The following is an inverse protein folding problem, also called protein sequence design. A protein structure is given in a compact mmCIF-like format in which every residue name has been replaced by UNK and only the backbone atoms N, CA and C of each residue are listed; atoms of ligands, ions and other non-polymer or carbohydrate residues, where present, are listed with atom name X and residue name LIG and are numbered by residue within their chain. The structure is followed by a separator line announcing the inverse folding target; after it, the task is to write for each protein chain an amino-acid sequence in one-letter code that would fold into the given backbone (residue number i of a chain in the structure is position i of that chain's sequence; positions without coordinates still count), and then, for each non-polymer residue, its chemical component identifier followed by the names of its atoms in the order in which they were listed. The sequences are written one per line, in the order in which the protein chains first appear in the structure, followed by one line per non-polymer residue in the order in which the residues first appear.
data_IF_377007077283
#
_entry.id   IF_377007077283
#
_cell.length_a   1.000
_cell.length_b   1.000
_cell.length_c   1.000
_cell.angle_alpha   90.00
_cell.angle_beta   90.00
_cell.angle_gamma   90.00
#
_symmetry.space_group_name_H-M   'P 1'
#
loop_
_entity.id
_entity.type
_entity.pdbx_description
1 polymer ?
#
# COMPACT_ATOMS: atom_id res chain seq x y z
N UNK A 1 37.38 -13.92 -49.70
CA UNK A 1 36.60 -15.34 -49.23
C UNK A 1 37.18 -15.09 -47.25
N UNK A 2 37.70 -15.38 -47.07
CA UNK A 2 38.17 -15.22 -45.45
C UNK A 2 37.30 -14.76 -44.59
N UNK A 3 37.56 -13.12 -44.60
CA UNK A 3 37.17 -12.05 -44.20
C UNK A 3 35.36 -12.16 -43.94
N UNK A 4 34.50 -12.49 -45.23
CA UNK A 4 33.31 -12.64 -45.00
C UNK A 4 32.93 -13.80 -44.09
N UNK A 5 32.96 -14.75 -44.12
CA UNK A 5 33.02 -16.10 -43.37
C UNK A 5 33.24 -15.76 -41.58
N UNK A 6 34.14 -14.61 -41.72
CA UNK A 6 34.43 -14.04 -39.92
C UNK A 6 33.47 -13.50 -39.58
N UNK A 7 32.58 -12.44 -40.57
CA UNK A 7 31.89 -11.43 -40.52
C UNK A 7 30.55 -12.13 -40.15
N UNK A 8 30.03 -12.99 -40.77
CA UNK A 8 28.91 -13.79 -40.70
C UNK A 8 29.11 -14.57 -39.30
N UNK A 9 30.08 -15.31 -38.88
CA UNK A 9 30.48 -15.92 -38.01
C UNK A 9 29.70 -15.35 -36.62
N UNK A 10 30.29 -13.86 -36.56
CA UNK A 10 30.29 -12.93 -35.22
C UNK A 10 28.59 -11.77 -35.19
N UNK A 11 27.86 -12.21 -36.44
CA UNK A 11 26.89 -11.77 -36.42
C UNK A 11 25.83 -13.05 -36.21
N UNK A 12 26.21 -14.27 -36.36
CA UNK A 12 25.41 -15.42 -35.72
C UNK A 12 26.05 -15.48 -33.92
N UNK A 13 26.53 -15.16 -33.54
CA UNK A 13 26.98 -15.36 -32.15
C UNK A 13 26.32 -13.97 -31.22
N UNK A 14 26.34 -13.35 -31.68
CA UNK A 14 25.55 -11.81 -31.15
C UNK A 14 24.34 -12.22 -31.43
N UNK A 15 23.62 -13.17 -32.08
CA UNK A 15 22.11 -13.66 -32.27
C UNK A 15 21.96 -14.36 -31.78
N UNK A 16 22.82 -15.63 -31.48
CA UNK A 16 22.69 -16.97 -30.90
C UNK A 16 22.91 -16.10 -28.91
N UNK A 17 23.61 -15.00 -28.80
CA UNK A 17 23.45 -14.36 -27.49
C UNK A 17 22.40 -13.95 -27.26
N UNK A 18 21.96 -13.19 -27.94
CA UNK A 18 20.40 -12.34 -27.61
C UNK A 18 19.41 -12.96 -27.55
N UNK A 19 19.48 -14.18 -28.53
CA UNK A 19 17.91 -15.28 -28.47
C UNK A 19 18.66 -16.00 -27.04
N UNK A 20 19.30 -16.47 -26.29
CA UNK A 20 19.66 -16.94 -25.15
C UNK A 20 19.20 -16.34 -23.90
N UNK A 21 19.41 -14.98 -24.28
CA UNK A 21 19.17 -14.09 -23.20
C UNK A 21 17.77 -13.49 -22.83
N UNK A 22 16.99 -13.47 -24.22
CA UNK A 22 15.89 -13.11 -24.39
C UNK A 22 14.91 -13.75 -23.08
N UNK A 23 14.79 -15.28 -23.13
CA UNK A 23 14.30 -15.84 -22.41
C UNK A 23 14.35 -15.60 -20.99
N UNK A 24 15.23 -15.47 -20.58
CA UNK A 24 15.87 -14.79 -19.44
C UNK A 24 15.67 -13.57 -18.87
N UNK A 25 15.43 -12.72 -19.87
CA UNK A 25 14.99 -11.61 -19.64
C UNK A 25 13.42 -11.49 -19.57
N UNK A 26 12.82 -12.01 -20.64
CA UNK A 26 11.30 -12.51 -20.36
C UNK A 26 10.69 -12.91 -19.16
N UNK A 27 11.37 -14.09 -18.57
CA UNK A 27 11.21 -15.00 -17.34
C UNK A 27 11.06 -13.30 -15.81
N UNK A 28 12.26 -13.10 -16.16
CA UNK A 28 12.43 -11.74 -14.62
C UNK A 28 11.73 -10.80 -15.19
N UNK A 29 10.98 -10.75 -16.75
CA UNK A 29 9.68 -9.47 -16.39
C UNK A 29 8.37 -9.84 -16.31
N UNK A 30 8.56 -11.73 -16.24
CA UNK A 30 7.31 -12.07 -16.19
C UNK A 30 6.74 -12.74 -14.71
N UNK A 31 8.33 -12.41 -14.10
CA UNK A 31 8.19 -12.96 -12.67
C UNK A 31 7.71 -10.88 -11.90
N UNK A 32 8.55 -10.22 -12.58
CA UNK A 32 8.03 -8.79 -11.78
C UNK A 32 6.77 -8.27 -12.00
N UNK A 33 6.05 -8.77 -13.30
CA UNK A 33 4.79 -8.44 -13.26
C UNK A 33 3.45 -9.12 -12.73
N UNK A 34 3.77 -10.65 -12.06
CA UNK A 34 3.35 -11.22 -11.24
C UNK A 34 3.57 -10.98 -10.21
N UNK A 35 5.04 -10.83 -9.45
CA UNK A 35 4.51 -9.98 -8.20
C UNK A 35 3.82 -8.99 -8.01
N UNK A 36 4.12 -7.91 -8.99
CA UNK A 36 2.77 -6.60 -8.83
C UNK A 36 1.65 -6.92 -8.85
N UNK A 37 1.37 -8.18 -9.41
CA UNK A 37 -0.52 -8.48 -9.69
C UNK A 37 -0.68 -9.64 -8.07
N UNK A 38 0.06 -10.12 -8.01
CA UNK A 38 -0.28 -10.49 -6.54
C UNK A 38 0.02 -9.75 -5.36
N UNK A 39 0.82 -8.93 -5.47
CA UNK A 39 0.79 -8.13 -3.93
C UNK A 39 -0.72 -7.09 -4.62
N UNK A 40 -1.21 -6.62 -5.71
CA UNK A 40 -2.41 -5.95 -5.61
C UNK A 40 -3.93 -6.93 -5.60
N UNK A 41 -3.55 -8.47 -4.89
CA UNK A 41 -4.50 -8.96 -4.99
C UNK A 41 -4.96 -8.99 -3.43
N UNK A 42 -4.61 -8.01 -2.74
CA UNK A 42 -4.95 -7.79 -1.59
C UNK A 42 -6.80 -7.33 -1.98
N UNK A 43 -7.51 -8.38 -0.79
CA UNK A 43 -9.35 -8.42 -1.46
C UNK A 43 -9.16 -6.35 -1.26
N UNK A 44 -10.37 -5.89 -1.90
CA UNK A 44 -10.61 -4.90 -2.02
C UNK A 44 -11.11 -4.53 -0.61
N UNK A 45 -10.97 -2.66 0.34
CA UNK A 45 -12.09 -2.56 1.05
C UNK A 45 -13.46 -2.86 1.31
N UNK A 46 -14.35 -3.20 2.01
CA UNK A 46 -15.24 -3.70 1.93
C UNK A 46 -16.28 -2.24 1.93
N UNK A 47 -17.61 -1.76 0.81
CA UNK A 47 -17.42 -1.00 0.82
C UNK A 47 -18.40 -0.41 1.86
N UNK A 48 -19.12 -1.19 2.90
CA UNK A 48 -19.93 -0.88 4.04
C UNK A 48 -18.70 -0.09 4.99
N UNK A 49 -17.91 -0.87 5.41
CA UNK A 49 -17.04 -0.53 6.30
C UNK A 49 -16.37 0.55 5.93
N UNK A 50 -15.95 0.61 4.30
CA UNK A 50 -15.72 2.18 3.88
C UNK A 50 -16.20 3.48 4.30
N UNK A 51 -17.56 3.23 4.24
CA UNK A 51 -18.03 4.25 4.38
C UNK A 51 -18.80 4.69 5.73
N UNK A 52 -19.11 3.45 6.65
CA UNK A 52 -18.63 3.35 8.02
C UNK A 52 -17.56 4.36 8.66
N UNK A 53 -16.29 4.28 7.84
CA UNK A 53 -15.45 5.19 8.87
C UNK A 53 -14.91 6.28 8.06
N UNK A 54 -15.79 6.72 6.89
CA UNK A 54 -15.85 7.98 6.07
C UNK A 54 -16.98 8.72 7.15
N UNK A 55 -18.14 8.22 7.42
CA UNK A 55 -19.01 8.88 8.66
C UNK A 55 -18.42 9.04 10.02
N UNK A 56 -17.73 7.97 10.41
CA UNK A 56 -16.86 8.02 11.31
C UNK A 56 -15.67 9.41 11.34
N UNK A 57 -15.33 9.56 10.66
CA UNK A 57 -14.07 10.59 10.29
C UNK A 57 -15.09 12.04 10.22
N UNK A 58 -16.02 11.70 9.19
CA UNK A 58 -17.65 13.19 9.70
C UNK A 58 -17.22 13.87 11.19
N UNK A 59 -17.44 13.10 11.85
CA UNK A 59 -17.70 13.02 13.01
C UNK A 59 -16.95 13.73 14.16
N UNK A 60 -15.81 13.68 13.63
CA UNK A 60 -14.28 14.00 14.36
C UNK A 60 -14.04 15.70 14.19
N UNK A 61 -13.70 16.04 14.85
CA UNK A 61 -12.56 17.53 14.90
C UNK A 61 -10.82 16.51 14.25
N UNK A 62 -10.30 16.71 13.06
CA UNK A 62 -8.96 15.91 12.91
C UNK A 62 -7.89 17.02 12.96
N UNK A 63 -8.00 17.57 13.84
CA UNK A 63 -7.07 18.86 14.29
C UNK A 63 -5.35 18.47 13.76
N UNK A 64 -4.64 17.49 13.90
CA UNK A 64 -3.92 17.08 13.14
C UNK A 64 -3.69 15.85 12.27
N UNK A 65 -4.42 16.29 11.35
CA UNK A 65 -4.52 15.42 10.51
C UNK A 65 -4.33 13.98 10.03
N UNK A 66 -4.36 13.57 11.05
CA UNK A 66 -3.97 11.92 11.53
C UNK A 66 -5.02 11.33 10.45
N UNK A 67 -6.26 11.45 10.32
CA UNK A 67 -7.44 10.87 9.33
C UNK A 67 -7.38 11.55 7.59
N UNK A 68 -6.22 12.20 7.29
CA UNK A 68 -5.98 12.74 6.22
C UNK A 68 -6.29 11.90 4.79
N UNK A 69 -5.35 10.85 5.23
CA UNK A 69 -5.25 9.61 3.93
C UNK A 69 -6.79 9.30 3.83
N UNK A 70 -7.91 9.02 4.96
CA UNK A 70 -9.36 8.62 4.57
C UNK A 70 -9.91 9.50 3.70
N UNK A 71 -10.05 8.78 2.43
CA UNK A 71 -10.58 9.75 1.74
C UNK A 71 -11.14 8.64 0.36
N UNK A 72 -12.65 8.87 -0.37
CA UNK A 72 -13.01 8.46 -1.14
C UNK A 72 -12.70 7.97 -2.14
N UNK A 73 -11.57 7.75 -2.85
CA UNK A 73 -10.51 7.96 -3.61
C UNK A 73 -9.51 6.47 -3.97
N UNK A 74 -9.03 6.13 -2.31
CA UNK A 74 -8.17 5.24 -2.44
C UNK A 74 -9.22 4.36 -1.07
N UNK A 75 -8.69 2.70 -1.37
CA UNK A 75 -9.03 2.02 -0.60
C UNK A 75 -8.59 1.87 0.67
N UNK A 76 -9.74 1.48 1.37
CA UNK A 76 -9.57 2.15 3.04
C UNK A 76 -8.73 0.69 3.47
N UNK A 77 -8.11 0.27 3.13
CA UNK A 77 -7.09 -1.14 3.83
C UNK A 77 -5.83 -0.32 3.55
N UNK A 78 -5.67 0.50 2.86
CA UNK A 78 -4.12 1.26 2.53
C UNK A 78 -4.50 2.70 3.77
N UNK A 79 -5.72 3.03 4.17
CA UNK A 79 -5.48 4.00 4.67
C UNK A 79 -4.84 3.86 6.06
N UNK A 80 -4.22 5.26 6.52
CA UNK A 80 -3.44 4.95 7.77
C UNK A 80 -3.99 4.84 9.19
N UNK A 81 -3.37 3.83 10.05
CA UNK A 81 -3.82 3.39 10.73
C UNK A 81 -5.39 2.27 10.91
N UNK A 82 -5.90 1.93 9.24
CA UNK A 82 -6.34 0.85 8.87
C UNK A 82 -6.05 -0.49 9.07
N UNK A 83 -6.11 -1.29 9.29
CA UNK A 83 -6.07 -2.80 8.92
C UNK A 83 -7.16 -3.80 8.81
N UNK A 84 -6.79 -3.94 7.42
CA UNK A 84 -7.78 -5.13 7.19
C UNK A 84 -7.17 -6.76 7.11
N UNK A 85 -8.53 -7.67 6.99
CA UNK A 85 -8.28 -9.06 6.72
C UNK A 85 -8.49 -9.41 5.28
N UNK A 86 -7.94 -10.69 5.15
CA UNK A 86 -8.11 -11.14 3.56
C UNK A 86 -9.27 -11.18 3.02
N UNK A 87 -10.64 -10.54 3.42
CA UNK A 87 -11.36 -10.55 2.64
C UNK A 87 -11.93 -8.90 2.67
N UNK A 88 -11.08 -8.23 2.66
CA UNK A 88 -11.33 -6.50 2.97
C UNK A 88 -11.70 -5.84 3.56
N UNK A 89 -12.27 -6.88 5.08
CA UNK A 89 -13.24 -6.15 6.36
C UNK A 89 -11.66 -5.49 7.24
N UNK A 90 -12.49 -4.93 8.11
CA UNK A 90 -11.65 -3.69 8.41
C UNK A 90 -11.75 -4.62 10.17
N UNK A 91 -10.59 -5.09 10.43
CA UNK A 91 -10.40 -6.06 11.58
C UNK A 91 -9.92 -4.84 12.72
N UNK A 92 -9.01 -4.05 12.69
CA UNK A 92 -8.58 -2.80 13.58
C UNK A 92 -8.17 -1.78 13.29
N UNK A 93 -8.41 -0.64 14.10
CA UNK A 93 -8.12 0.53 14.03
C UNK A 93 -7.12 1.42 15.13
N UNK A 94 -6.07 1.74 14.84
CA UNK A 94 -5.10 2.68 14.80
C UNK A 94 -5.01 4.46 14.81
N UNK A 95 -5.63 5.06 15.97
CA UNK A 95 -5.75 6.47 15.75
C UNK A 95 -5.00 6.87 17.08
N UNK A 96 -3.35 6.93 16.86
CA UNK A 96 -2.38 7.55 18.06
C UNK A 96 -2.83 8.87 18.86
N UNK A 97 -3.05 9.15 20.19
CA UNK A 97 -3.09 10.41 20.58
C UNK A 97 -2.04 11.22 20.66
N UNK A 98 -1.80 12.16 19.92
CA UNK A 98 -0.46 13.20 20.34
C UNK A 98 -1.18 14.07 21.21
N UNK A 99 -1.36 14.00 22.29
CA UNK A 99 -1.71 15.29 23.80
C UNK A 99 -0.28 15.97 22.84
N UNK A 100 -0.71 17.35 22.20
CA UNK A 100 0.44 18.48 22.15
C UNK A 100 1.46 18.43 23.64
N UNK A 101 2.28 18.37 23.02
CA UNK A 101 3.43 18.72 24.71
C UNK A 101 3.12 20.51 25.41
N UNK A 102 2.49 20.82 24.65
CA UNK A 102 2.05 21.99 24.91
C UNK A 102 0.69 22.03 25.76
N UNK A 103 0.51 20.75 26.94
CA UNK A 103 -0.37 20.99 27.66
C UNK A 103 0.65 20.22 28.69
N UNK A 104 1.66 19.82 29.11
CA UNK A 104 2.19 19.60 30.13
C UNK A 104 2.75 20.44 30.66
N UNK A 105 1.79 21.95 30.61
CA UNK A 105 2.68 22.91 31.35
C UNK A 105 1.49 23.32 32.11
N UNK A 106 -0.04 22.67 32.16
CA UNK A 106 -1.01 23.08 32.88
C UNK A 106 -1.87 21.68 33.33
N UNK A 107 -1.51 21.81 34.51
CA UNK A 107 -2.64 21.36 35.14
C UNK A 107 -3.15 19.45 35.52
N UNK A 108 -2.37 19.01 35.87
CA UNK A 108 -2.49 17.37 36.22
C UNK A 108 -4.26 17.12 36.43
N UNK A 109 -5.08 17.42 36.13
CA UNK A 109 -6.32 16.87 36.63
C UNK A 109 -7.60 16.94 35.52
N UNK A 110 -7.13 16.67 33.99
CA UNK A 110 -8.19 15.91 33.22
C UNK A 110 -8.31 15.31 32.73
N UNK A 111 -8.80 14.05 33.37
CA UNK A 111 -9.55 12.65 33.19
C UNK A 111 -9.86 13.14 31.74
N UNK A 112 -9.25 12.88 30.10
CA UNK A 112 -10.33 13.06 29.19
C UNK A 112 -10.70 12.05 29.27
N UNK A 113 -12.40 11.91 29.63
CA UNK A 113 -13.78 10.67 29.72
C UNK A 113 -13.50 10.59 28.35
N UNK A 114 -12.80 9.93 27.58
CA UNK A 114 -13.35 9.12 26.30
C UNK A 114 -14.41 8.39 26.92
N UNK A 115 -15.44 8.39 26.45
CA UNK A 115 -16.86 8.07 25.78
C UNK A 115 -16.61 6.13 25.52
N UNK A 116 -16.30 5.06 26.85
CA UNK A 116 -16.29 3.75 26.51
C UNK A 116 -17.30 3.71 25.67
N UNK A 117 -17.88 3.59 24.75
CA UNK A 117 -18.76 2.77 23.74
C UNK A 117 -18.76 1.46 23.81
N UNK A 118 -19.17 1.09 24.79
CA UNK A 118 -18.87 -1.10 24.46
C UNK A 118 -20.17 -1.18 23.26
N UNK A 119 -19.67 -2.22 22.79
CA UNK A 119 -20.29 -2.72 21.75
C UNK A 119 -21.07 -4.08 22.30
#
# INVERSE_FOLDING_TARGET
MASENSRLAMISIMLRFSSQSAPLFLLLSFIIVCKIAICHANASCNQKDKQILLCFKHGLTDSLDMLSTWSNKEDCCEWRGVQCNINGRVTNLNLPCFIDDFIIGINKNKTHHYKKTAF
#
